data_IF_975890329861
#
_entry.id   IF_975890329861
#
_cell.length_a   1.000
_cell.length_b   1.000
_cell.length_c   1.000
_cell.angle_alpha   90.00
_cell.angle_beta   90.00
_cell.angle_gamma   90.00
#
_symmetry.space_group_name_H-M   'P 1'
#
loop_
_entity.id
_entity.type
_entity.pdbx_description
1 polymer ?
#
# COMPACT_ATOMS: atom_id res chain seq x y z
N UNK A 1 7.47 7.15 -8.69
CA UNK A 1 8.40 7.74 -9.88
C UNK A 1 7.00 8.24 -10.68
N UNK A 2 5.96 6.94 -11.12
CA UNK A 2 4.56 7.45 -12.08
C UNK A 2 3.63 8.70 -11.53
N UNK A 3 3.76 8.99 -9.94
CA UNK A 3 2.83 10.08 -9.43
C UNK A 3 3.38 11.08 -9.86
N UNK A 4 4.73 11.26 -9.11
CA UNK A 4 5.68 12.84 -9.48
C UNK A 4 5.43 12.81 -10.86
N UNK A 5 5.89 12.37 -11.65
CA UNK A 5 5.91 12.93 -13.40
C UNK A 5 4.44 13.04 -13.74
N UNK A 6 3.72 12.33 -13.35
CA UNK A 6 2.13 12.92 -14.11
C UNK A 6 1.95 14.06 -13.64
N UNK A 7 1.82 14.80 -12.67
CA UNK A 7 2.15 16.04 -12.75
C UNK A 7 3.47 17.02 -13.44
N UNK A 8 4.38 16.18 -13.70
CA UNK A 8 5.66 17.33 -14.30
C UNK A 8 4.96 17.12 -15.96
N UNK A 9 3.87 16.08 -16.43
CA UNK A 9 3.81 16.03 -18.15
C UNK A 9 2.71 16.67 -17.89
N UNK A 10 1.70 17.10 -16.29
CA UNK A 10 1.01 18.12 -16.49
C UNK A 10 0.95 20.07 -16.82
N UNK A 11 2.29 19.91 -16.63
CA UNK A 11 2.99 21.30 -16.40
C UNK A 11 2.38 21.65 -14.76
N UNK A 12 2.33 20.70 -14.09
CA UNK A 12 1.96 21.12 -12.46
C UNK A 12 3.13 20.75 -11.37
N UNK A 13 3.93 21.84 -10.41
CA UNK A 13 4.50 21.38 -9.67
C UNK A 13 4.18 20.71 -8.64
N UNK A 14 4.24 19.80 -7.72
CA UNK A 14 3.87 19.00 -6.66
C UNK A 14 4.98 18.49 -6.28
N UNK A 15 5.85 18.77 -4.36
CA UNK A 15 7.09 18.50 -4.44
C UNK A 15 6.98 17.38 -3.19
N UNK A 16 5.62 17.58 -2.47
CA UNK A 16 5.37 16.65 -1.05
C UNK A 16 4.87 15.28 -1.78
N UNK A 17 4.80 14.57 -0.46
CA UNK A 17 4.29 13.27 -0.14
C UNK A 17 3.60 12.97 1.31
N UNK A 18 2.26 12.71 1.40
CA UNK A 18 1.80 12.09 2.70
C UNK A 18 1.88 10.57 2.91
N UNK A 19 2.65 10.22 3.98
CA UNK A 19 2.70 9.13 4.34
C UNK A 19 2.56 8.69 5.66
N UNK A 20 2.08 7.11 5.78
CA UNK A 20 1.47 7.16 7.29
C UNK A 20 2.51 6.61 8.37
N UNK A 21 2.93 6.96 9.66
CA UNK A 21 3.75 6.84 10.43
C UNK A 21 3.72 5.20 10.86
N UNK A 22 5.34 5.16 11.08
CA UNK A 22 5.40 3.32 10.85
C UNK A 22 5.24 2.68 9.45
N UNK A 23 5.20 3.53 8.77
CA UNK A 23 5.32 2.59 7.52
C UNK A 23 5.80 2.06 6.78
N UNK A 24 5.87 1.18 5.88
CA UNK A 24 7.04 0.58 5.10
C UNK A 24 6.85 0.03 3.37
N UNK A 25 7.44 0.49 2.65
CA UNK A 25 7.35 0.66 1.72
C UNK A 25 8.75 -0.01 0.56
N UNK A 26 9.52 -0.89 1.15
CA UNK A 26 10.63 -1.29 0.49
C UNK A 26 12.13 -0.63 0.90
N UNK A 27 13.22 -1.13 0.15
CA UNK A 27 14.48 -1.02 0.50
C UNK A 27 14.89 -0.13 -0.79
N UNK A 28 14.18 0.75 -1.36
CA UNK A 28 15.04 1.10 -2.55
C UNK A 28 15.37 2.65 -1.84
N UNK A 29 16.17 3.33 -2.21
CA UNK A 29 16.39 5.03 -2.00
C UNK A 29 14.96 5.90 -1.49
N UNK A 30 14.06 5.66 -2.55
CA UNK A 30 12.96 6.37 -2.33
C UNK A 30 11.66 5.94 -1.69
N UNK A 31 11.54 4.88 -1.68
CA UNK A 31 10.42 3.96 -0.44
C UNK A 31 11.31 4.14 0.65
N UNK A 32 12.46 4.12 1.27
CA UNK A 32 12.85 4.53 2.41
C UNK A 32 12.65 5.93 3.11
N UNK A 33 13.05 6.91 1.46
CA UNK A 33 12.55 8.16 2.03
C UNK A 33 11.03 8.62 2.74
N UNK A 34 10.30 7.48 1.56
CA UNK A 34 8.46 7.73 1.71
C UNK A 34 7.54 6.78 2.91
N UNK A 35 8.66 6.04 3.27
CA UNK A 35 8.02 4.86 4.52
C UNK A 35 8.68 5.85 6.06
N UNK A 36 8.50 5.41 6.79
CA UNK A 36 8.97 5.70 8.38
C UNK A 36 10.17 5.10 8.77
N UNK A 37 11.57 5.75 8.43
CA UNK A 37 12.78 5.65 8.50
C UNK A 37 13.18 5.36 9.95
N UNK A 38 12.22 5.35 11.02
CA UNK A 38 12.84 5.84 12.40
C UNK A 38 13.47 4.06 12.80
N UNK A 39 12.74 3.25 12.43
CA UNK A 39 13.52 1.95 13.40
C UNK A 39 14.52 1.34 12.23
N UNK A 40 14.02 1.05 10.87
CA UNK A 40 14.85 0.22 10.08
C UNK A 40 15.40 1.09 8.91
N UNK A 41 15.38 1.93 8.51
CA UNK A 41 15.88 2.74 7.47
C UNK A 41 16.81 4.30 8.38
N UNK A 42 17.01 4.24 9.77
CA UNK A 42 17.69 5.23 9.97
C UNK A 42 18.96 5.92 9.60
N UNK A 43 19.56 5.07 9.00
CA UNK A 43 20.94 5.10 8.62
C UNK A 43 21.00 5.60 7.24
N UNK A 44 19.50 5.71 6.40
CA UNK A 44 19.81 6.65 5.04
C UNK A 44 18.20 7.51 5.49
N UNK A 45 18.32 8.18 6.81
CA UNK A 45 17.65 9.55 7.05
C UNK A 45 18.20 10.70 6.17
N UNK A 46 17.59 11.25 5.31
CA UNK A 46 17.60 12.56 5.11
C UNK A 46 16.81 13.15 4.88
N UNK A 47 16.60 14.79 4.57
CA UNK A 47 16.07 15.94 4.77
C UNK A 47 14.89 15.56 3.64
N UNK A 48 13.79 14.90 4.20
CA UNK A 48 12.71 14.80 2.70
C UNK A 48 11.30 15.48 2.88
N UNK A 49 10.78 15.61 1.83
CA UNK A 49 9.59 16.61 1.53
C UNK A 49 8.66 15.51 1.85
N UNK A 50 8.43 14.56 3.06
CA UNK A 50 7.38 13.55 2.92
C UNK A 50 6.89 14.28 4.50
N UNK A 51 5.34 13.89 4.64
CA UNK A 51 4.95 14.87 5.93
C UNK A 51 3.97 13.40 6.53
N UNK A 52 4.27 12.89 7.78
CA UNK A 52 3.76 11.50 8.14
C UNK A 52 3.16 11.88 9.15
N UNK A 53 1.69 11.04 9.09
CA UNK A 53 0.83 11.42 9.73
C UNK A 53 0.21 10.01 10.67
N UNK A 54 -0.53 9.68 11.52
CA UNK A 54 -1.05 8.14 12.05
C UNK A 54 -2.11 8.15 11.41
N UNK A 55 -3.01 7.04 11.74
CA UNK A 55 -4.48 6.58 11.30
C UNK A 55 -5.35 7.50 11.93
N UNK A 56 -5.87 8.34 12.10
CA UNK A 56 -6.53 9.45 12.43
C UNK A 56 -6.91 10.18 11.08
N UNK A 57 -8.23 10.69 11.61
CA UNK A 57 -8.87 11.11 10.73
C UNK A 57 -8.93 12.56 10.58
N UNK A 58 -8.46 13.34 11.29
CA UNK A 58 -8.18 14.88 11.99
C UNK A 58 -7.00 14.85 12.02
N UNK A 59 -5.47 13.72 12.03
CA UNK A 59 -4.51 14.45 11.48
C UNK A 59 -4.59 14.28 10.14
N UNK A 60 -5.34 13.80 9.13
CA UNK A 60 -5.23 13.60 7.91
C UNK A 60 -6.09 14.97 7.16
N UNK A 61 -7.02 15.50 8.10
CA UNK A 61 -7.37 16.89 7.28
C UNK A 61 -7.06 17.71 7.40
N UNK A 62 -5.65 17.70 8.72
CA UNK A 62 -5.24 19.35 9.02
C UNK A 62 -4.49 19.10 7.81
N UNK A 63 -3.42 17.84 7.56
CA UNK A 63 -2.67 17.10 6.52
C UNK A 63 -3.01 18.25 5.30
N UNK A 64 -4.00 18.10 5.07
CA UNK A 64 -4.95 18.16 3.47
C UNK A 64 -4.85 19.70 3.58
N UNK A 65 -5.58 19.98 4.49
CA UNK A 65 -6.03 21.58 4.96
C UNK A 65 -4.54 22.62 4.70
N UNK A 66 -3.04 21.83 5.49
CA UNK A 66 -2.00 22.99 5.21
C UNK A 66 -1.21 22.72 4.13
N UNK A 67 -1.11 21.74 3.31
CA UNK A 67 -0.08 21.08 2.67
C UNK A 67 -0.91 20.22 1.11
N UNK A 68 -2.75 20.16 1.18
CA UNK A 68 -3.10 19.68 -0.03
C UNK A 68 -2.45 19.62 -1.25
N UNK A 69 -2.24 21.06 -1.63
CA UNK A 69 -1.62 21.30 -2.69
C UNK A 69 -0.17 21.23 -3.35
N UNK A 70 0.09 20.76 -2.27
CA UNK A 70 1.81 20.43 -2.58
C UNK A 70 1.82 18.92 -2.54
N UNK A 71 0.90 18.23 -2.10
CA UNK A 71 1.31 16.58 -2.93
C UNK A 71 1.29 16.28 -3.94
N UNK A 72 2.04 15.18 -4.08
CA UNK A 72 1.95 14.69 -5.38
C UNK A 72 1.22 13.31 -5.40
N UNK A 73 1.34 12.27 -4.33
CA UNK A 73 0.68 11.42 -3.66
C UNK A 73 0.68 11.49 -2.48
N UNK A 74 -0.21 10.69 -1.84
CA UNK A 74 -0.34 10.19 -0.81
C UNK A 74 -0.22 8.87 -0.44
N UNK A 75 0.85 7.96 -0.28
CA UNK A 75 0.83 6.32 0.36
C UNK A 75 0.60 5.88 1.27
N UNK A 76 -0.37 4.97 1.03
CA UNK A 76 -0.78 3.98 2.11
C UNK A 76 -0.54 2.19 1.94
N UNK A 77 -0.01 1.65 3.14
CA UNK A 77 -0.29 -0.43 3.44
C UNK A 77 -1.40 0.08 3.74
N UNK A 78 -2.85 -0.16 2.81
CA UNK A 78 -3.87 -0.04 2.95
C UNK A 78 -4.81 -1.09 4.12
N UNK A 79 -5.53 -0.62 5.41
CA UNK A 79 -6.16 -1.70 6.24
C UNK A 79 -4.92 -2.06 7.56
N UNK A 80 -3.92 -2.00 6.88
CA UNK A 80 -2.56 -3.43 7.68
C UNK A 80 -1.18 -2.50 7.38
N UNK A 81 -0.58 -2.24 8.41
CA UNK A 81 0.60 -1.72 8.41
C UNK A 81 1.42 -2.60 9.17
N UNK A 82 1.93 -3.68 8.05
CA UNK A 82 2.86 -4.96 8.29
C UNK A 82 4.08 -4.83 9.03
N UNK A 83 4.70 -4.23 8.45
CA UNK A 83 6.12 -4.20 9.36
C UNK A 83 6.57 -3.28 10.68
N UNK A 84 5.33 -2.65 9.98
CA UNK A 84 5.36 -1.10 11.13
C UNK A 84 4.57 -1.79 13.09
N UNK A 85 4.73 -2.71 13.00
CA UNK A 85 3.94 -3.81 13.70
C UNK A 85 2.50 -4.33 13.82
N UNK A 86 2.52 -4.71 12.86
CA UNK A 86 1.09 -5.20 12.34
C UNK A 86 -0.24 -4.32 13.11
N UNK A 87 0.26 -2.84 12.95
CA UNK A 87 -0.99 -2.32 13.10
C UNK A 87 -2.26 -2.39 11.89
N UNK A 88 -3.31 -2.37 12.66
CA UNK A 88 -4.43 -2.31 11.85
C UNK A 88 -5.57 -1.29 12.30
N UNK A 89 -6.22 -0.89 10.93
CA UNK A 89 -6.76 0.66 11.08
C UNK A 89 -8.21 0.50 10.46
N UNK A 90 -9.04 1.21 10.40
CA UNK A 90 -10.43 0.77 10.12
C UNK A 90 -10.32 1.67 8.53
N UNK A 91 -11.71 1.26 8.29
CA UNK A 91 -11.93 1.57 6.22
C UNK A 91 -12.49 2.99 5.89
N UNK A 92 -13.25 3.90 6.95
CA UNK A 92 -13.49 5.12 7.26
C UNK A 92 -12.30 5.93 6.64
N UNK A 93 -10.98 5.77 7.26
CA UNK A 93 -9.08 6.21 7.28
C UNK A 93 -9.54 6.37 5.73
N UNK A 94 -9.73 4.74 4.92
CA UNK A 94 -8.95 5.20 3.88
C UNK A 94 -10.09 5.90 2.59
N UNK A 95 -11.84 5.81 2.73
CA UNK A 95 -12.23 6.53 2.11
C UNK A 95 -12.33 7.96 2.53
N UNK A 96 -12.05 8.45 3.63
CA UNK A 96 -11.81 10.05 3.79
C UNK A 96 -10.18 10.20 2.87
N UNK A 97 -9.46 9.69 3.61
CA UNK A 97 -8.14 9.97 2.20
C UNK A 97 -8.41 9.71 1.32
N UNK A 98 -9.35 8.98 0.69
CA UNK A 98 -10.18 9.23 -1.24
C UNK A 98 -10.79 10.47 -1.31
N UNK A 99 -11.73 10.79 -0.91
CA UNK A 99 -12.47 12.02 -0.73
C UNK A 99 -11.39 13.22 -0.54
N UNK A 100 -10.32 13.27 0.20
CA UNK A 100 -9.55 14.53 0.17
C UNK A 100 -9.02 14.52 -0.70
N UNK A 101 -8.08 13.23 -1.63
CA UNK A 101 -7.36 13.33 -2.69
C UNK A 101 -7.86 13.69 -3.95
N UNK A 102 -9.83 13.54 -4.02
CA UNK A 102 -9.98 14.22 -4.94
C UNK A 102 -10.29 15.38 -5.15
N UNK A 103 -10.90 16.02 -4.19
CA UNK A 103 -10.96 17.05 -3.45
C UNK A 103 -9.66 18.11 -3.83
N UNK A 104 -8.16 17.55 -3.61
CA UNK A 104 -7.06 18.14 -3.49
C UNK A 104 -6.26 18.06 -4.65
N UNK A 105 -6.75 17.17 -5.81
CA UNK A 105 -6.14 16.38 -7.18
C UNK A 105 -5.15 15.55 -6.45
N UNK A 106 -4.85 14.97 -5.68
CA UNK A 106 -3.53 14.25 -5.07
C UNK A 106 -3.82 12.87 -5.89
N UNK A 107 -2.76 12.20 -5.68
CA UNK A 107 -2.68 10.67 -6.29
C UNK A 107 -3.24 10.22 -5.29
N UNK A 108 -3.66 9.10 -5.09
CA UNK A 108 -3.85 8.25 -4.16
C UNK A 108 -3.01 6.65 -4.45
N UNK A 109 -2.05 6.24 -3.83
CA UNK A 109 -1.53 4.96 -3.93
C UNK A 109 -1.80 3.84 -3.08
N UNK A 110 -2.09 2.49 -3.16
CA UNK A 110 -2.05 1.50 -2.20
C UNK A 110 -1.03 0.80 -3.06
N UNK A 111 -0.21 0.61 -1.38
CA UNK A 111 0.71 -0.36 -1.92
C UNK A 111 0.16 -2.37 -0.77
N UNK A 112 -0.68 -2.56 -2.20
CA UNK A 112 -1.28 -3.88 -1.78
C UNK A 112 0.13 -5.24 -2.00
N UNK A 113 1.43 -4.60 -1.79
CA UNK A 113 2.20 -6.13 -1.66
C UNK A 113 2.28 -6.74 -0.34
N UNK A 114 1.68 -6.48 0.73
CA UNK A 114 1.50 -6.91 1.85
C UNK A 114 0.09 -7.60 2.09
N UNK A 115 -0.69 -6.46 1.89
CA UNK A 115 -2.00 -6.53 2.25
C UNK A 115 -2.76 -7.19 1.03
N UNK A 116 -2.55 -7.37 -0.30
CA UNK A 116 -3.64 -7.95 -1.65
C UNK A 116 -3.85 -9.65 -1.00
N UNK A 117 -4.26 -9.78 -2.16
CA UNK A 117 -4.50 -11.21 -1.82
C UNK A 117 -4.95 -12.11 -0.84
N UNK A 118 -6.14 -11.77 -0.36
CA UNK A 118 -6.60 -12.20 0.69
C UNK A 118 -6.74 -11.64 2.29
N UNK A 119 -5.10 -10.95 2.08
CA UNK A 119 -4.27 -10.71 3.70
C UNK A 119 -5.03 -9.95 4.70
N UNK A 120 -6.08 -9.10 3.82
CA UNK A 120 -6.82 -8.32 5.28
C UNK A 120 -8.44 -8.99 4.94
N UNK A 121 -8.43 -10.20 4.67
CA UNK A 121 -10.04 -10.46 4.62
C UNK A 121 -10.76 -10.35 3.17
N UNK A 122 -10.12 -9.25 2.11
CA UNK A 122 -10.64 -8.54 1.07
C UNK A 122 -9.81 -9.23 0.18
N UNK A 123 -10.10 -9.65 -1.29
CA UNK A 123 -9.51 -10.18 -2.10
C UNK A 123 -8.26 -8.98 -2.70
N UNK A 124 -8.32 -7.86 -2.26
CA UNK A 124 -7.67 -6.54 -2.51
C UNK A 124 -8.65 -5.27 -2.05
N UNK A 125 -7.61 -4.56 -1.21
CA UNK A 125 -8.31 -3.53 -0.68
C UNK A 125 -8.55 -2.11 -1.05
N UNK A 126 -8.21 -2.24 -2.55
CA UNK A 126 -8.66 -1.57 -3.56
C UNK A 126 -10.04 -1.70 -4.31
N UNK A 127 -10.75 -2.94 -3.73
CA UNK A 127 -11.97 -3.31 -4.27
C UNK A 127 -12.91 -2.75 -3.57
N UNK A 128 -12.42 -2.38 -2.49
CA UNK A 128 -13.02 -1.22 -1.62
C UNK A 128 -13.25 0.05 -1.59
N UNK A 129 -12.02 0.58 -1.82
CA UNK A 129 -12.15 1.91 -1.90
C UNK A 129 -10.63 1.88 -3.26
N UNK A 130 -10.99 2.81 -4.60
CA UNK A 130 -10.20 2.74 -5.81
C UNK A 130 -9.36 3.71 -5.36
N UNK A 131 -8.20 3.26 -5.52
CA UNK A 131 -6.70 4.00 -5.61
C UNK A 131 -6.98 4.23 -6.72
N UNK A 132 -5.87 5.52 -6.64
CA UNK A 132 -5.33 5.85 -8.75
C UNK A 132 -4.18 5.01 -8.88
N UNK A 133 -3.18 4.03 -8.55
CA UNK A 133 -2.19 3.45 -8.03
C UNK A 133 -2.37 2.37 -7.24
N UNK A 134 -2.35 1.06 -7.77
CA UNK A 134 -1.63 0.25 -6.89
C UNK A 134 -0.85 -0.84 -7.05
N UNK A 135 0.08 -0.94 -6.40
CA UNK A 135 1.44 -2.02 -5.81
C UNK A 135 1.51 -3.24 -5.51
N UNK A 136 1.33 -4.14 -6.82
CA UNK A 136 1.46 -5.38 -6.04
C UNK A 136 2.84 -6.39 -6.12
N UNK A 137 2.48 -7.52 -5.38
CA UNK A 137 4.03 -8.12 -5.12
C UNK A 137 3.69 -9.75 -4.34
N UNK A 138 4.79 -10.42 -3.55
CA UNK A 138 5.03 -10.79 -2.84
C UNK A 138 3.59 -12.15 -2.87
N UNK A 139 2.65 -12.44 -3.09
CA UNK A 139 1.38 -13.30 -3.48
C UNK A 139 1.33 -13.02 -4.64
N UNK A 140 1.59 -12.25 -5.42
CA UNK A 140 1.28 -12.26 -6.75
C UNK A 140 1.93 -13.85 -7.58
N UNK A 141 3.31 -13.95 -6.74
CA UNK A 141 3.78 -15.28 -7.62
C UNK A 141 3.27 -16.72 -6.84
N UNK A 142 2.67 -16.08 -5.59
CA UNK A 142 2.86 -17.83 -5.15
C UNK A 142 4.22 -17.93 -4.11
N UNK A 143 5.02 -16.81 -4.21
CA UNK A 143 6.53 -17.07 -3.63
C UNK A 143 7.80 -18.35 -4.28
N UNK A 144 7.20 -17.97 -5.79
CA UNK A 144 7.98 -18.85 -6.66
C UNK A 144 9.01 -18.42 -7.06
N UNK A 145 8.82 -16.65 -7.52
CA UNK A 145 9.71 -16.38 -8.30
C UNK A 145 9.85 -14.49 -7.83
N UNK A 146 10.56 -14.06 -7.73
CA UNK A 146 10.44 -12.55 -7.25
C UNK A 146 9.72 -11.82 -8.53
N UNK A 147 8.67 -10.99 -8.31
CA UNK A 147 7.66 -10.62 -9.16
C UNK A 147 7.33 -9.04 -8.41
N UNK A 148 6.75 -7.86 -9.38
CA UNK A 148 6.27 -7.02 -9.14
C UNK A 148 5.37 -6.27 -10.35
N UNK A 149 4.04 -5.66 -9.65
CA UNK A 149 3.39 -5.20 -10.81
C UNK A 149 2.77 -3.72 -10.02
N UNK A 150 2.75 -2.78 -10.99
CA UNK A 150 2.22 -1.42 -10.59
C UNK A 150 1.13 -1.42 -11.44
N UNK A 151 -0.48 -1.23 -11.40
CA UNK A 151 -1.41 -0.97 -11.68
C UNK A 151 -1.50 0.19 -12.06
N UNK A 152 -2.28 1.27 -12.93
CA UNK A 152 -2.43 2.62 -12.94
C UNK A 152 -3.96 2.95 -13.40
N UNK A 153 -4.68 3.93 -12.63
CA UNK A 153 -5.90 4.45 -13.54
C UNK A 153 -5.78 4.94 -14.47
N UNK A 154 -7.00 4.72 -15.86
CA UNK A 154 -6.52 5.62 -17.20
C UNK A 154 -6.55 7.41 -16.89
N UNK A 155 -6.73 7.75 -15.44
CA UNK A 155 -6.61 9.25 -15.24
C UNK A 155 -4.67 9.23 -15.13
N UNK A 156 -4.58 8.14 -14.29
CA UNK A 156 -3.06 8.22 -14.56
C UNK A 156 -2.17 7.86 -15.60
N UNK A 157 -2.61 6.87 -16.48
CA UNK A 157 -2.29 6.44 -18.16
C UNK A 157 -2.15 7.61 -19.07
N UNK A 158 -3.46 8.33 -19.32
CA UNK A 158 -3.47 10.01 -19.74
C UNK A 158 -2.73 10.56 -19.47
N UNK A 159 -2.10 10.94 -18.53
CA UNK A 159 -0.54 11.79 -18.45
C UNK A 159 0.20 11.40 -19.19
N UNK A 160 0.47 10.20 -19.19
CA UNK A 160 2.20 9.54 -20.63
C UNK A 160 1.48 9.24 -21.79
N UNK A 161 0.09 9.43 -22.17
CA UNK A 161 0.16 8.71 -23.43
C UNK A 161 0.18 10.44 -24.46
N UNK A 162 1.37 9.88 -25.22
CA UNK A 162 1.22 11.30 -25.66
C UNK A 162 2.35 10.88 -26.95
N UNK A 163 2.59 11.54 -28.02
CA UNK A 163 3.56 11.88 -28.99
C UNK A 163 5.19 12.33 -28.49
N UNK A 164 4.89 13.15 -27.70
CA UNK A 164 5.97 13.57 -26.98
C UNK A 164 6.97 12.48 -26.11
N UNK A 165 8.19 12.08 -26.74
CA UNK A 165 9.21 11.45 -26.30
C UNK A 165 9.39 11.60 -24.47
N UNK A 166 9.40 12.77 -24.34
CA UNK A 166 9.29 13.40 -22.52
C UNK A 166 8.63 13.27 -21.69
N UNK A 167 7.20 13.00 -22.44
CA UNK A 167 6.15 12.40 -21.45
C UNK A 167 5.92 10.96 -21.22
N UNK A 168 6.97 9.87 -21.81
CA UNK A 168 7.09 8.68 -21.45
C UNK A 168 7.24 8.24 -20.16
N UNK A 169 7.30 7.25 -19.41
CA UNK A 169 7.36 7.14 -18.23
C UNK A 169 9.30 6.31 -18.41
N UNK A 170 10.22 6.64 -18.21
CA UNK A 170 11.24 6.20 -18.14
C UNK A 170 11.87 5.03 -16.96
N UNK A 171 11.06 3.73 -17.09
CA UNK A 171 11.34 2.82 -16.25
C UNK A 171 11.01 1.13 -16.80
N UNK A 172 12.09 0.95 -16.95
CA UNK A 172 12.34 -0.04 -17.77
C UNK A 172 13.88 -1.29 -17.25
N UNK A 173 13.46 -2.31 -16.07
CA UNK A 173 14.42 -3.04 -15.49
C UNK A 173 14.84 -3.84 -16.67
N UNK A 174 15.95 -4.18 -16.71
CA UNK A 174 16.72 -5.35 -17.68
C UNK A 174 15.19 -6.57 -18.06
N UNK A 175 14.98 -7.06 -17.27
CA UNK A 175 14.24 -7.94 -17.36
C UNK A 175 12.57 -8.18 -16.75
N UNK A 176 12.35 -6.69 -16.75
CA UNK A 176 10.84 -6.64 -16.91
C UNK A 176 10.22 -7.48 -17.91
N UNK A 177 9.10 -7.76 -17.25
CA UNK A 177 8.36 -8.37 -18.25
C UNK A 177 8.52 -10.19 -18.39
N UNK A 178 9.46 -10.13 -17.27
CA UNK A 178 9.99 -11.41 -16.82
C UNK A 178 8.92 -12.93 -17.20
N UNK A 179 8.87 -13.32 -18.47
CA UNK A 179 8.40 -14.50 -19.08
C UNK A 179 7.63 -15.68 -17.97
N UNK A 180 8.73 -16.25 -17.45
CA UNK A 180 8.91 -17.19 -16.19
C UNK A 180 8.00 -16.64 -15.09
N UNK A 181 8.08 -15.24 -14.54
CA UNK A 181 7.81 -14.23 -13.50
C UNK A 181 6.11 -13.93 -13.78
N UNK A 182 5.67 -14.03 -15.24
CA UNK A 182 4.69 -13.45 -15.59
C UNK A 182 3.79 -15.04 -15.31
N UNK A 183 4.23 -15.81 -15.69
CA UNK A 183 3.75 -17.54 -16.04
C UNK A 183 3.13 -17.48 -14.64
N UNK A 184 4.37 -17.35 -13.64
CA UNK A 184 4.24 -18.03 -12.10
C UNK A 184 3.17 -16.79 -11.52
N UNK A 185 2.96 -15.55 -11.93
CA UNK A 185 1.64 -15.03 -11.54
C UNK A 185 0.58 -15.16 -12.22
N UNK A 186 0.24 -15.75 -13.36
CA UNK A 186 -0.64 -16.07 -14.06
C UNK A 186 -1.15 -17.74 -13.40
N UNK A 187 -0.27 -18.08 -13.67
CA UNK A 187 -0.56 -19.66 -12.39
C UNK A 187 -0.96 -18.90 -11.24
N UNK A 188 -0.67 -18.27 -10.42
CA UNK A 188 -1.04 -17.86 -8.74
C UNK A 188 -2.11 -17.51 -8.82
N UNK A 189 -2.26 -16.97 -9.54
CA UNK A 189 -4.15 -16.16 -9.70
C UNK A 189 -5.49 -17.27 -10.19
N UNK A 190 -4.73 -18.02 -11.08
CA UNK A 190 -5.62 -19.31 -11.67
C UNK A 190 -5.86 -20.26 -10.28
N UNK A 191 -5.07 -20.36 -9.52
CA UNK A 191 -4.93 -21.66 -8.27
C UNK A 191 -5.71 -20.67 -6.97
N UNK A 192 -5.45 -19.10 -6.94
CA UNK A 192 -6.25 -18.01 -5.92
C UNK A 192 -7.70 -18.48 -6.43
N UNK A 193 -8.42 -18.51 -7.47
CA UNK A 193 -9.78 -18.44 -8.06
C UNK A 193 -9.64 -19.52 -8.01
N UNK A 194 -9.70 -21.23 -8.00
CA UNK A 194 -9.89 -22.41 -8.42
C UNK A 194 -10.33 -22.74 -7.24
N UNK A 195 -9.11 -22.36 -6.15
CA UNK A 195 -9.25 -23.00 -4.71
C UNK A 195 -10.23 -22.02 -3.83
N UNK A 196 -10.93 -21.70 -4.51
CA UNK A 196 -11.71 -20.55 -3.23
C UNK A 196 -11.14 -19.78 -2.00
N UNK A 197 -9.64 -19.18 -2.47
CA UNK A 197 -8.84 -18.69 -1.20
C UNK A 197 -9.66 -17.74 -0.09
N UNK A 198 -10.65 -16.96 -0.90
CA UNK A 198 -11.60 -16.08 0.08
C UNK A 198 -12.17 -16.81 1.14
N UNK A 199 -12.85 -17.89 0.67
CA UNK A 199 -13.29 -18.83 1.79
C UNK A 199 -12.75 -19.95 2.54
N UNK A 200 -11.17 -20.19 2.52
CA UNK A 200 -10.96 -20.17 3.34
C UNK A 200 -9.87 -19.58 4.28
N UNK A 201 -9.72 -18.25 3.90
CA UNK A 201 -9.30 -17.04 4.45
C UNK A 201 -10.53 -16.34 5.42
N UNK A 202 -11.54 -16.44 4.91
CA UNK A 202 -12.69 -16.14 6.11
C UNK A 202 -13.07 -17.03 7.15
N UNK A 203 -12.56 -18.25 7.00
CA UNK A 203 -12.87 -19.76 7.73
C UNK A 203 -11.64 -19.68 8.47
N UNK A 204 -10.21 -19.38 8.08
CA UNK A 204 -9.21 -18.64 9.34
C UNK A 204 -9.33 -17.73 10.17
N UNK A 205 -9.99 -16.62 9.55
CA UNK A 205 -10.47 -15.50 10.34
C UNK A 205 -11.52 -15.81 11.31
N UNK A 206 -12.67 -15.92 10.94
CA UNK A 206 -13.88 -16.60 11.94
C UNK A 206 -12.93 -17.73 13.33
N UNK A 207 -12.44 -18.63 12.77
CA UNK A 207 -11.69 -19.91 13.47
C UNK A 207 -10.91 -18.91 14.97
N UNK A 208 -10.08 -18.09 14.06
CA UNK A 208 -8.97 -17.43 14.99
C UNK A 208 -9.37 -16.44 15.85
N UNK A 209 -10.49 -15.74 15.75
CA UNK A 209 -11.61 -14.70 16.33
C UNK A 209 -12.09 -16.00 17.34
N UNK A 210 -12.72 -16.85 16.92
CA UNK A 210 -12.97 -17.59 17.86
C UNK A 210 -12.57 -18.36 19.27
N UNK A 211 -11.71 -18.90 18.40
CA UNK A 211 -10.56 -19.86 19.42
C UNK A 211 -10.22 -18.44 20.09
N UNK A 212 -9.45 -17.21 19.76
CA UNK A 212 -8.91 -16.41 20.63
C UNK A 212 -9.78 -15.51 21.19
N UNK A 213 -11.27 -15.34 21.65
CA UNK A 213 -11.56 -14.23 22.11
C UNK A 213 -12.10 -14.74 23.76
N UNK A 214 -11.75 -14.15 23.71
CA UNK A 214 -10.86 -13.82 25.78
C UNK A 214 -10.16 -14.58 26.23
N UNK A 215 -9.05 -15.23 25.25
CA UNK A 215 -7.72 -15.70 25.78
C UNK A 215 -7.12 -14.29 26.63
N UNK A 216 -7.10 -14.35 27.68
CA UNK A 216 -5.82 -13.73 28.97
C UNK A 216 -4.83 -14.45 28.76
N UNK A 217 -3.79 -13.80 28.76
CA UNK A 217 -2.46 -13.66 29.09
C UNK A 217 -1.27 -12.77 29.83
N UNK A 218 -0.98 -12.63 30.92
CA UNK A 218 -0.40 -11.36 31.36
C UNK A 218 0.83 -11.26 30.77
N UNK A 219 1.66 -11.62 29.97
CA UNK A 219 2.35 -11.53 28.94
C UNK A 219 2.24 -11.25 27.45
N UNK A 220 1.17 -10.60 27.19
CA UNK A 220 0.08 -10.49 25.89
C UNK A 220 -0.36 -9.26 26.04
N UNK A 221 0.05 -8.04 25.55
CA UNK A 221 -0.53 -6.94 25.21
C UNK A 221 -1.43 -6.87 24.48
N UNK A 222 -1.89 -7.35 23.25
CA UNK A 222 -3.10 -7.03 22.23
C UNK A 222 -2.87 -8.70 21.14
N UNK A 223 -3.81 -8.62 20.96
CA UNK A 223 -4.27 -9.82 19.97
C UNK A 223 -5.12 -8.75 18.99
N UNK A 224 -4.71 -9.33 17.82
CA UNK A 224 -5.40 -8.30 16.47
C UNK A 224 -5.90 -9.01 15.22
N UNK A 225 -6.81 -9.41 14.81
CA UNK A 225 -7.10 -10.48 13.92
C UNK A 225 -8.01 -9.63 12.25
N UNK A 226 -7.37 -9.58 11.21
CA UNK A 226 -8.00 -9.21 10.19
C UNK A 226 -7.59 -10.81 8.90
N UNK A 227 -8.47 -11.02 8.40
CA UNK A 227 -8.42 -12.16 7.35
C UNK A 227 -7.29 -12.96 7.64
N UNK A 228 -6.44 -13.05 6.98
CA UNK A 228 -5.26 -14.42 6.80
C UNK A 228 -4.23 -13.71 8.14
N UNK A 229 -4.37 -12.83 8.75
CA UNK A 229 -3.20 -11.79 9.66
C UNK A 229 -3.61 -12.27 11.02
N UNK A 230 -3.02 -12.50 12.04
CA UNK A 230 -2.90 -12.65 13.29
C UNK A 230 -1.65 -12.18 13.79
N UNK A 231 -1.70 -10.90 14.85
CA UNK A 231 -0.90 -10.66 15.79
C UNK A 231 -1.21 -10.60 16.83
N UNK A 232 0.30 -10.87 17.60
CA UNK A 232 0.65 -11.43 18.79
C UNK A 232 1.48 -10.36 19.72
N UNK A 233 0.85 -8.87 20.05
CA UNK A 233 1.88 -8.13 20.93
C UNK A 233 2.50 -8.34 22.06
N UNK A 234 3.51 -8.91 22.94
CA UNK A 234 4.04 -9.30 23.75
C UNK A 234 3.87 -8.10 24.84
N UNK A 235 3.79 -8.03 26.19
CA UNK A 235 4.39 -6.83 27.17
C UNK A 235 5.56 -7.00 26.73
N UNK A 236 6.19 -5.84 27.62
CA UNK A 236 8.26 -5.25 26.97
C UNK A 236 8.01 -5.71 28.57
#
# INVERSE_FOLDING_TARGET
KMAMQYYVNKNQRREKVLSLKNSYHGDTFKTMEVGDSSEYHFAFKQKTNVDHINTNIEELEDAFKNHGEEYYCMIVEPLLQGAGGMKMYDISFLKRARELCDEYGVLLIFDEVATGFGRTGNRFVSDLVLPDIVCLGKALTGGYIGHAATVASDKVYEAFYSDESGKALMHGPTFMGNALAMTAGIKSLEIFKRENYMKKISHIEEFSKKLLSGYKNPKIKEIRIMGGCIAVEANN
#
